data_IF_815217836431
#
_entry.id   IF_815217836431
#
_cell.length_a   1.000
_cell.length_b   1.000
_cell.length_c   1.000
_cell.angle_alpha   90.00
_cell.angle_beta   90.00
_cell.angle_gamma   90.00
#
_symmetry.space_group_name_H-M   'P 1'
#
loop_
_entity.id
_entity.type
_entity.pdbx_description
1 polymer ?
#
# COMPACT_ATOMS: atom_id res chain seq x y z
N UNK A 2 2.49 -8.11 7.02
CA UNK A 2 2.98 -9.08 6.07
C UNK A 2 2.98 -8.56 4.64
N UNK A 3 1.89 -7.91 4.25
CA UNK A 3 1.77 -7.35 2.91
C UNK A 3 1.96 -5.85 2.92
N UNK A 4 1.67 -5.23 4.07
CA UNK A 4 1.82 -3.78 4.21
C UNK A 4 3.26 -3.34 3.99
N UNK A 5 4.20 -4.12 4.54
CA UNK A 5 5.61 -3.81 4.40
C UNK A 5 6.03 -3.82 2.93
N UNK A 6 5.51 -4.77 2.17
CA UNK A 6 5.83 -4.89 0.76
C UNK A 6 5.48 -3.60 0.01
N UNK A 7 4.52 -2.86 0.54
CA UNK A 7 4.08 -1.60 -0.07
C UNK A 7 4.78 -0.42 0.58
N UNK A 8 4.97 -0.50 1.90
CA UNK A 8 5.64 0.57 2.64
C UNK A 8 7.09 0.71 2.23
N UNK A 9 7.69 -0.41 1.83
CA UNK A 9 9.08 -0.40 1.41
C UNK A 9 9.34 0.64 0.33
N UNK A 10 8.30 0.94 -0.45
CA UNK A 10 8.41 1.94 -1.51
C UNK A 10 7.71 3.24 -1.12
N UNK A 11 6.55 3.10 -0.48
CA UNK A 11 5.79 4.28 -0.05
C UNK A 11 6.40 4.90 1.20
N UNK A 12 6.23 4.22 2.33
CA UNK A 12 6.77 4.73 3.58
C UNK A 12 5.69 5.04 4.60
N UNK A 13 6.11 5.42 5.80
CA UNK A 13 5.16 5.74 6.87
C UNK A 13 4.39 7.01 6.54
N UNK A 14 5.11 8.09 6.22
CA UNK A 14 4.50 9.38 5.87
C UNK A 14 3.78 9.34 4.53
N UNK A 15 3.94 8.25 3.80
CA UNK A 15 3.29 8.08 2.51
C UNK A 15 2.09 7.16 2.61
N UNK A 16 2.20 6.14 3.43
CA UNK A 16 1.12 5.18 3.63
C UNK A 16 0.03 5.75 4.53
N UNK A 17 0.43 6.63 5.45
CA UNK A 17 -0.50 7.25 6.38
C UNK A 17 -1.43 8.21 5.65
N UNK A 18 -1.00 8.66 4.47
CA UNK A 18 -1.79 9.59 3.67
C UNK A 18 -3.08 8.92 3.19
N UNK A 19 -3.01 7.62 2.94
CA UNK A 19 -4.17 6.87 2.48
C UNK A 19 -4.20 5.47 3.08
N UNK A 20 -3.89 5.39 4.38
CA UNK A 20 -3.88 4.11 5.07
C UNK A 20 -5.26 3.45 5.05
N UNK A 21 -6.29 4.28 4.93
CA UNK A 21 -7.66 3.78 4.89
C UNK A 21 -7.94 3.05 3.59
N UNK A 22 -7.26 3.47 2.52
CA UNK A 22 -7.44 2.85 1.22
C UNK A 22 -6.41 1.73 1.00
N UNK A 23 -5.16 2.01 1.34
CA UNK A 23 -4.10 1.03 1.20
C UNK A 23 -4.37 -0.21 2.03
N UNK A 24 -4.53 -0.01 3.33
CA UNK A 24 -4.79 -1.12 4.26
C UNK A 24 -6.04 -1.88 3.83
N UNK A 25 -6.94 -1.20 3.13
CA UNK A 25 -8.17 -1.82 2.67
C UNK A 25 -7.90 -2.83 1.56
N UNK A 26 -7.04 -2.45 0.61
CA UNK A 26 -6.69 -3.32 -0.50
C UNK A 26 -6.22 -4.68 0.01
N UNK A 27 -5.27 -4.67 0.93
CA UNK A 27 -4.73 -5.90 1.49
C UNK A 27 -5.85 -6.78 2.05
N UNK A 28 -6.72 -6.18 2.85
CA UNK A 28 -7.82 -6.92 3.43
C UNK A 28 -8.78 -7.46 2.38
N UNK A 29 -8.75 -6.87 1.19
CA UNK A 29 -9.62 -7.29 0.10
C UNK A 29 -9.02 -8.47 -0.65
N UNK A 30 -7.69 -8.56 -0.65
CA UNK A 30 -7.03 -9.65 -1.33
C UNK A 30 -6.27 -9.18 -2.56
N UNK A 31 -5.94 -7.90 -2.61
CA UNK A 31 -5.22 -7.33 -3.74
C UNK A 31 -3.75 -7.70 -3.68
N UNK A 32 -3.19 -8.08 -4.83
CA UNK A 32 -1.78 -8.45 -4.91
C UNK A 32 -0.88 -7.30 -4.50
N UNK A 33 0.39 -7.60 -4.25
CA UNK A 33 1.35 -6.59 -3.85
C UNK A 33 1.59 -5.60 -4.99
N UNK A 34 1.37 -6.05 -6.22
CA UNK A 34 1.56 -5.20 -7.39
C UNK A 34 0.32 -4.33 -7.64
N UNK A 35 -0.83 -4.82 -7.20
CA UNK A 35 -2.08 -4.09 -7.37
C UNK A 35 -2.01 -2.71 -6.72
N UNK A 36 -1.51 -2.68 -5.49
CA UNK A 36 -1.39 -1.42 -4.75
C UNK A 36 -0.20 -0.60 -5.25
N UNK A 37 0.97 -1.23 -5.32
CA UNK A 37 2.17 -0.56 -5.78
C UNK A 37 1.93 0.10 -7.14
N UNK A 38 1.06 -0.49 -7.94
CA UNK A 38 0.75 0.02 -9.26
C UNK A 38 -0.41 1.02 -9.18
N UNK A 39 -1.39 0.71 -8.35
CA UNK A 39 -2.56 1.58 -8.19
C UNK A 39 -2.15 2.97 -7.72
N UNK A 40 -1.13 3.02 -6.86
CA UNK A 40 -0.63 4.29 -6.34
C UNK A 40 0.57 4.77 -7.14
N UNK A 41 1.63 3.97 -7.17
CA UNK A 41 2.84 4.31 -7.91
C UNK A 41 3.34 5.70 -7.51
N UNK A 42 3.27 5.99 -6.22
CA UNK A 42 3.71 7.29 -5.71
C UNK A 42 2.93 8.43 -6.36
N UNK A 43 1.60 8.35 -6.28
CA UNK A 43 0.74 9.37 -6.86
C UNK A 43 0.96 10.71 -6.18
#
# INVERSE_FOLDING_TARGET
XGAIAKLVAKFGWPFIKKFYKQIMQFIGQGWTIDQIEKWLKRH
#
